data_IF_724222367489
#
_entry.id   IF_724222367489
#
_cell.length_a   1.000
_cell.length_b   1.000
_cell.length_c   1.000
_cell.angle_alpha   90.00
_cell.angle_beta   90.00
_cell.angle_gamma   90.00
#
_symmetry.space_group_name_H-M   'P 1'
#
loop_
_entity.id
_entity.type
_entity.pdbx_description
1 polymer ?
#
# COMPACT_ATOMS: atom_id res chain seq x y z
N UNK A 1 28.18 10.60 -37.94
CA UNK A 1 26.92 9.40 -37.59
C UNK A 1 25.90 9.98 -36.68
N UNK A 2 24.91 10.42 -37.62
CA UNK A 2 23.72 11.29 -36.33
C UNK A 2 22.65 10.38 -35.33
N UNK A 3 22.66 10.27 -34.10
CA UNK A 3 22.18 9.91 -33.23
C UNK A 3 21.00 10.20 -33.35
N UNK A 4 19.50 9.83 -33.39
CA UNK A 4 18.23 10.21 -33.59
C UNK A 4 17.78 10.37 -32.44
N UNK A 5 16.99 11.38 -32.47
CA UNK A 5 16.12 12.14 -30.82
C UNK A 5 15.34 10.60 -30.15
N UNK A 6 15.99 10.30 -28.85
CA UNK A 6 14.64 9.36 -28.46
C UNK A 6 13.67 9.72 -28.95
N UNK A 7 12.50 8.90 -29.03
CA UNK A 7 11.13 8.88 -29.00
C UNK A 7 10.22 9.49 -27.68
N UNK A 8 9.83 11.02 -27.77
CA UNK A 8 9.27 11.42 -26.67
C UNK A 8 7.70 10.75 -26.85
N UNK A 9 7.94 9.48 -25.84
CA UNK A 9 6.70 8.67 -25.64
C UNK A 9 6.21 9.74 -24.43
N UNK A 10 4.93 10.36 -24.68
CA UNK A 10 4.33 10.90 -23.88
C UNK A 10 4.47 9.57 -22.01
N UNK A 11 4.68 10.14 -20.88
CA UNK A 11 4.67 8.98 -20.33
C UNK A 11 3.18 8.45 -19.45
N UNK A 12 3.37 6.77 -19.82
CA UNK A 12 2.16 6.52 -19.46
C UNK A 12 1.95 6.63 -18.22
N UNK A 13 1.35 7.13 -17.50
CA UNK A 13 0.71 6.94 -16.23
C UNK A 13 0.19 5.36 -15.86
N UNK A 14 0.54 4.63 -15.90
CA UNK A 14 -0.09 3.55 -14.92
C UNK A 14 -0.93 3.95 -13.98
N UNK A 15 -2.31 3.81 -14.11
CA UNK A 15 -3.59 3.94 -12.77
C UNK A 15 -2.63 2.46 -12.31
N UNK A 16 -2.37 2.15 -11.15
CA UNK A 16 -2.73 0.61 -10.27
C UNK A 16 -4.70 0.39 -10.96
N UNK A 17 -4.71 -0.64 -11.12
CA UNK A 17 -6.37 -1.43 -11.13
C UNK A 17 -6.85 -1.17 -9.93
N UNK A 18 -8.00 -0.99 -10.02
CA UNK A 18 -9.03 -0.35 -8.90
C UNK A 18 -9.50 -1.79 -7.81
N UNK A 19 -8.65 -2.66 -8.46
CA UNK A 19 -8.60 -3.83 -7.42
C UNK A 19 -7.34 -4.88 -7.14
N UNK A 20 -6.46 -3.76 -7.35
CA UNK A 20 -4.91 -4.38 -7.18
C UNK A 20 -4.15 -3.91 -6.08
N UNK A 21 -4.01 -4.74 -4.94
CA UNK A 21 -3.82 -4.44 -3.41
C UNK A 21 -2.18 -4.32 -3.95
N UNK A 22 -2.03 -2.68 -3.18
CA UNK A 22 -0.83 -2.05 -3.46
C UNK A 22 -0.05 -2.86 -2.72
N UNK A 23 1.10 -3.31 -2.70
CA UNK A 23 2.49 -3.75 -2.11
C UNK A 23 3.42 -2.42 -1.76
N UNK A 24 3.19 -2.30 -0.09
CA UNK A 24 4.31 -1.57 0.84
C UNK A 24 5.40 -2.05 1.39
N UNK A 25 6.56 -1.84 1.50
CA UNK A 25 6.96 -2.21 2.36
C UNK A 25 7.60 -1.18 3.64
N UNK A 26 7.56 -2.01 5.12
CA UNK A 26 7.63 -1.19 6.54
C UNK A 26 8.38 -1.62 7.08
N UNK A 27 9.66 -0.69 7.16
CA UNK A 27 10.32 -0.78 8.45
C UNK A 27 10.42 -0.73 10.29
N UNK A 28 9.64 -1.74 10.71
CA UNK A 28 9.17 -1.79 11.70
C UNK A 28 10.57 -2.07 12.99
N UNK A 29 10.40 -1.62 14.18
CA UNK A 29 11.33 -1.88 15.10
C UNK A 29 10.71 -3.39 15.78
N UNK A 30 11.97 -4.26 15.97
CA UNK A 30 11.50 -5.54 16.52
C UNK A 30 10.73 -5.80 17.32
N UNK A 31 10.90 -5.29 18.43
CA UNK A 31 9.48 -5.01 19.26
C UNK A 31 8.48 -5.20 18.97
N UNK A 32 7.93 -3.97 18.15
CA UNK A 32 6.53 -3.93 17.41
C UNK A 32 6.17 -4.86 16.17
N UNK A 33 7.35 -5.14 15.11
CA UNK A 33 6.99 -6.36 14.70
C UNK A 33 6.59 -7.88 15.04
N UNK A 34 7.03 -7.90 16.39
CA UNK A 34 6.43 -9.22 17.36
C UNK A 34 5.51 -9.36 17.14
N UNK A 35 4.97 -7.90 18.35
CA UNK A 35 3.37 -7.78 18.29
C UNK A 35 2.22 -7.85 17.41
N UNK A 36 2.37 -7.17 16.14
CA UNK A 36 2.02 -7.78 14.69
C UNK A 36 2.09 -9.17 14.53
N UNK A 37 3.02 -9.96 15.06
CA UNK A 37 3.06 -11.25 14.25
C UNK A 37 2.29 -12.01 15.21
N UNK A 38 2.55 -11.86 16.42
CA UNK A 38 1.66 -12.87 17.74
C UNK A 38 -0.02 -12.45 17.29
N UNK A 39 -0.37 -10.96 17.18
CA UNK A 39 -1.82 -10.73 16.76
C UNK A 39 -2.09 -11.44 15.77
N UNK A 40 -1.36 -11.57 15.02
CA UNK A 40 -1.50 -12.36 13.66
C UNK A 40 -2.29 -13.47 13.36
N UNK A 41 -1.52 -14.20 14.40
CA UNK A 41 -1.05 -15.75 15.20
C UNK A 41 -2.22 -16.06 15.58
N UNK A 42 -2.90 -15.04 17.01
CA UNK A 42 -3.69 -15.36 17.53
C UNK A 42 -5.01 -15.41 16.96
N UNK A 43 -5.48 -14.37 16.29
CA UNK A 43 -6.62 -13.93 15.01
C UNK A 43 -6.69 -14.67 13.81
N UNK A 44 -5.48 -15.55 13.95
CA UNK A 44 -5.62 -16.50 12.63
C UNK A 44 -5.51 -15.85 11.42
N UNK A 45 -5.08 -14.78 11.40
CA UNK A 45 -5.16 -13.94 10.50
C UNK A 45 -4.06 -13.42 9.49
N UNK A 46 -3.63 -12.76 8.44
CA UNK A 46 -2.57 -12.61 7.55
C UNK A 46 -1.90 -11.45 8.51
N UNK A 47 -0.53 -11.25 8.30
CA UNK A 47 0.15 -9.73 8.85
C UNK A 47 -0.61 -8.94 8.25
N UNK A 48 -0.73 -8.91 6.65
CA UNK A 48 -1.02 -7.57 6.12
C UNK A 48 -2.59 -7.15 6.52
N UNK A 49 -3.22 -7.96 6.55
CA UNK A 49 -4.99 -7.69 7.53
C UNK A 49 -4.71 -6.67 8.53
N UNK A 50 -4.32 -7.36 9.61
CA UNK A 50 -3.91 -7.24 10.72
C UNK A 50 -3.36 -5.84 10.75
N UNK A 51 -2.18 -5.40 9.98
CA UNK A 51 -1.58 -4.66 10.11
C UNK A 51 -2.68 -3.00 9.59
N UNK A 52 -3.53 -3.53 7.89
CA UNK A 52 -4.92 -2.59 7.83
C UNK A 52 -5.53 -2.35 8.73
N UNK A 53 -5.87 -3.10 9.37
CA UNK A 53 -7.02 -3.12 10.86
C UNK A 53 -6.73 -1.93 11.59
N UNK A 54 -5.26 -2.18 12.20
CA UNK A 54 -4.37 -1.28 13.06
C UNK A 54 -4.22 -0.11 12.41
N UNK A 55 -3.83 0.26 11.34
CA UNK A 55 -3.58 1.64 10.44
C UNK A 55 -5.12 2.13 10.37
N UNK A 56 -6.23 1.28 10.34
CA UNK A 56 -7.88 1.45 10.08
C UNK A 56 -8.31 2.32 11.45
N UNK A 57 -8.11 1.69 12.46
CA UNK A 57 -8.21 1.99 13.31
C UNK A 57 -7.20 3.45 13.96
N UNK A 58 -6.38 3.42 13.61
CA UNK A 58 -5.41 4.76 13.96
C UNK A 58 -6.07 5.96 13.25
N UNK A 59 -6.45 5.81 12.01
CA UNK A 59 -6.62 7.10 11.51
C UNK A 59 -8.32 7.40 11.22
N UNK A 60 -8.96 6.73 11.88
CA UNK A 60 -9.95 6.45 12.08
C UNK A 60 -11.06 6.52 10.50
N UNK A 61 -12.31 7.07 10.80
CA UNK A 61 -13.47 6.89 9.77
C UNK A 61 -13.14 7.88 8.87
N UNK A 62 -12.42 9.17 9.00
CA UNK A 62 -12.14 10.34 8.23
C UNK A 62 -11.24 9.96 7.04
N UNK A 63 -10.27 9.38 7.23
CA UNK A 63 -9.06 8.92 6.04
C UNK A 63 -9.61 7.82 5.02
N UNK A 64 -10.52 7.69 4.57
CA UNK A 64 -10.99 6.86 3.24
C UNK A 64 -11.41 8.14 2.21
N UNK A 65 -10.13 8.66 1.34
CA UNK A 65 -10.85 9.43 0.53
C UNK A 65 -12.00 8.66 -0.32
N UNK A 66 -13.07 9.89 -0.35
CA UNK A 66 -13.96 9.26 -1.66
C UNK A 66 -13.51 9.91 -3.37
N UNK A 67 -12.94 8.99 -3.24
CA UNK A 67 -13.15 9.27 -5.14
C UNK A 67 -14.26 10.06 -5.33
N UNK A 68 -14.42 10.95 -5.18
CA UNK A 68 -15.44 11.75 -6.42
C UNK A 68 -14.27 12.16 -7.60
N UNK A 69 -14.85 11.19 -8.35
CA UNK A 69 -14.90 11.28 -9.60
C UNK A 69 -16.41 12.28 -10.05
N UNK A 70 -15.35 13.61 -10.65
CA UNK A 70 -16.32 14.71 -11.38
C UNK A 70 -16.08 14.04 -12.85
#
# INVERSE_FOLDING_TARGET
>A
MALSPARVGRPRIHHPDDGSKLRVEVRLPEDIAAIVYERASERQKSVSVTVEALLRDALGPEVIPRHTDT
#
